data_IF_727849425707
#
_entry.id   IF_727849425707
#
_cell.length_a   1.000
_cell.length_b   1.000
_cell.length_c   1.000
_cell.angle_alpha   90.00
_cell.angle_beta   90.00
_cell.angle_gamma   90.00
#
_symmetry.space_group_name_H-M   'P 1'
#
loop_
_entity.id
_entity.type
_entity.pdbx_description
1 polymer ?
#
# COMPACT_ATOMS: atom_id res chain seq x y z
N UNK A 1 10.66 -0.73 -3.36
CA UNK A 1 10.29 -0.16 -2.08
C UNK A 1 8.96 -1.28 -2.16
N UNK A 2 8.49 -2.21 -0.64
CA UNK A 2 7.55 -2.69 -0.54
C UNK A 2 6.77 -1.62 0.63
N UNK A 3 5.88 -0.92 0.73
CA UNK A 3 5.62 -0.25 1.62
C UNK A 3 4.08 -0.94 2.49
N UNK A 4 3.51 -0.43 3.25
CA UNK A 4 1.94 -0.61 4.02
C UNK A 4 1.70 -0.62 3.37
N UNK A 5 0.41 -1.48 3.79
CA UNK A 5 -0.88 -1.52 2.44
C UNK A 5 -2.25 -0.33 3.39
N UNK A 6 -1.70 0.81 3.28
CA UNK A 6 -2.49 1.78 4.17
C UNK A 6 -3.46 2.16 3.68
N UNK A 7 -4.97 1.84 3.80
CA UNK A 7 -5.94 2.46 2.89
C UNK A 7 -5.85 3.91 3.09
N UNK A 8 -5.95 4.94 1.93
CA UNK A 8 -6.09 6.51 2.35
C UNK A 8 -6.86 7.01 2.20
N UNK A 9 -8.20 8.07 3.04
CA UNK A 9 -9.23 8.73 2.41
C UNK A 9 -9.03 10.05 2.72
N UNK A 10 -9.71 10.79 1.61
CA UNK A 10 -9.69 12.85 1.85
C UNK A 10 -8.21 12.87 2.11
N UNK A 11 -7.52 11.99 1.67
CA UNK A 11 -5.22 12.31 2.29
C UNK A 11 -5.17 12.12 3.53
N UNK A 12 -5.84 11.51 4.18
CA UNK A 12 -5.45 10.61 5.46
C UNK A 12 -5.30 9.69 5.69
N UNK A 13 -4.58 8.58 6.21
CA UNK A 13 -4.65 7.21 6.57
C UNK A 13 -5.85 6.52 7.37
N UNK A 14 -6.41 5.91 6.85
CA UNK A 14 -7.46 5.54 7.51
C UNK A 14 -7.36 4.83 8.77
N UNK A 15 -6.20 4.89 9.13
CA UNK A 15 -6.56 4.13 10.87
C UNK A 15 -5.94 5.41 11.22
N UNK A 16 -5.48 6.93 11.19
CA UNK A 16 -5.70 7.53 11.77
C UNK A 16 -7.02 8.31 12.44
N UNK A 17 -7.72 7.93 10.92
CA UNK A 17 -9.15 8.34 10.95
C UNK A 17 -9.88 8.18 11.74
N UNK A 18 -10.16 6.45 12.00
CA UNK A 18 -10.27 5.65 12.97
C UNK A 18 -10.28 5.85 14.01
N UNK A 19 -8.94 5.80 14.76
CA UNK A 19 -8.09 6.05 15.92
C UNK A 19 -9.06 7.48 16.80
N UNK A 20 -9.12 8.38 15.50
CA UNK A 20 -10.10 9.81 15.65
C UNK A 20 -11.16 9.61 16.49
N UNK A 21 -11.97 8.86 15.65
CA UNK A 21 -13.49 8.18 16.32
C UNK A 21 -13.86 7.81 17.54
N UNK A 22 -12.60 6.97 18.18
CA UNK A 22 -12.33 6.17 19.33
C UNK A 22 -12.13 6.97 20.20
N UNK A 23 -10.95 7.90 20.41
CA UNK A 23 -10.38 8.70 21.28
C UNK A 23 -10.65 10.31 21.25
N UNK A 24 -11.68 10.60 20.54
CA UNK A 24 -12.71 11.99 20.85
C UNK A 24 -14.09 11.57 21.22
N UNK A 25 -14.77 12.54 21.80
CA UNK A 25 -15.85 12.35 22.46
C UNK A 25 -17.05 12.91 21.14
N UNK A 26 -18.02 12.15 20.39
CA UNK A 26 -19.04 12.07 19.08
C UNK A 26 -19.41 13.66 19.36
N UNK A 27 -19.41 14.63 20.33
CA UNK A 27 -20.61 15.12 20.22
C UNK A 27 -19.13 16.34 20.28
N UNK A 28 -17.86 16.07 19.79
CA UNK A 28 -16.65 17.45 19.30
C UNK A 28 -16.33 16.69 17.97
N UNK A 29 -16.68 16.02 17.13
CA UNK A 29 -16.61 15.58 16.00
C UNK A 29 -17.65 16.23 15.30
N UNK A 30 -17.29 16.53 14.21
CA UNK A 30 -18.18 17.02 12.69
C UNK A 30 -18.68 15.97 11.93
N UNK A 31 -19.72 15.97 11.80
CA UNK A 31 -20.42 15.44 10.86
C UNK A 31 -19.76 14.12 9.85
N UNK A 32 -19.42 15.30 8.81
CA UNK A 32 -17.71 15.07 7.99
C UNK A 32 -17.13 13.19 8.38
N UNK A 33 -16.40 13.77 9.51
CA UNK A 33 -15.22 13.09 10.29
C UNK A 33 -16.03 11.40 10.77
N UNK A 34 -17.23 11.48 11.14
CA UNK A 34 -18.16 10.02 11.20
C UNK A 34 -18.28 8.93 10.64
N UNK A 35 -18.83 9.82 8.87
CA UNK A 35 -19.11 9.30 7.70
C UNK A 35 -17.42 8.51 7.17
N UNK A 36 -16.48 9.60 7.15
CA UNK A 36 -14.73 9.31 6.88
C UNK A 36 -14.53 8.35 7.78
N UNK A 37 -14.81 8.06 8.98
CA UNK A 37 -14.78 6.91 10.17
C UNK A 37 -15.02 6.02 9.35
N UNK A 38 -16.07 5.86 9.47
CA UNK A 38 -17.27 4.28 9.17
C UNK A 38 -16.79 4.07 7.48
N UNK A 39 -16.20 4.68 7.15
CA UNK A 39 -15.61 4.38 6.04
C UNK A 39 -14.08 3.75 5.97
N UNK A 40 -13.22 4.61 6.88
CA UNK A 40 -12.00 3.85 7.40
C UNK A 40 -12.10 2.97 7.39
N UNK A 41 -13.16 2.26 8.93
CA UNK A 41 -12.92 1.37 9.07
C UNK A 41 -13.19 0.00 8.63
N UNK A 42 -13.94 0.14 7.29
CA UNK A 42 -14.26 -0.69 6.75
C UNK A 42 -13.25 -0.79 5.79
N UNK A 43 -12.55 -0.25 4.77
CA UNK A 43 -11.61 -0.31 4.27
C UNK A 43 -10.14 -0.73 4.87
N UNK A 44 -9.86 -0.46 6.10
CA UNK A 44 -9.01 -1.45 6.66
C UNK A 44 -9.26 -3.06 6.86
N UNK A 45 -10.81 -3.21 7.10
CA UNK A 45 -11.31 -4.58 7.43
C UNK A 45 -11.02 -4.96 6.26
N UNK A 46 -11.60 -4.71 5.02
CA UNK A 46 -11.15 -5.25 3.44
C UNK A 46 -9.88 -5.07 2.93
N UNK A 47 -8.82 -4.56 3.52
CA UNK A 47 -7.39 -4.64 2.91
C UNK A 47 -6.78 -5.34 3.89
N UNK A 48 -6.97 -5.56 5.13
CA UNK A 48 -6.55 -6.12 6.01
C UNK A 48 -7.17 -8.22 5.24
N UNK A 49 -8.16 -8.19 4.89
CA UNK A 49 -9.11 -9.12 4.38
C UNK A 49 -7.56 -9.61 2.99
N UNK A 50 -7.80 -8.70 2.17
CA UNK A 50 -6.95 -8.56 1.24
C UNK A 50 -5.77 -9.92 1.06
N UNK A 51 -4.94 -8.70 2.25
CA UNK A 51 -3.61 -8.95 2.35
C UNK A 51 -3.25 -10.32 3.14
N UNK A 52 -4.62 -10.95 3.86
CA UNK A 52 -4.84 -12.36 4.38
C UNK A 52 -4.93 -13.29 3.19
N UNK A 53 -5.31 -12.87 2.15
CA UNK A 53 -5.51 -13.85 1.01
C UNK A 53 -4.32 -13.88 -0.04
N UNK A 54 -3.38 -13.05 0.49
CA UNK A 54 -2.05 -12.78 -0.81
C UNK A 54 -0.82 -13.42 0.29
N UNK A 55 -0.95 -13.13 1.42
CA UNK A 55 0.21 -12.95 2.24
C UNK A 55 -0.09 -14.51 3.35
N UNK A 56 0.51 -15.25 3.76
CA UNK A 56 0.66 -16.09 5.09
C UNK A 56 1.27 -15.89 6.17
N UNK A 57 2.31 -15.10 6.00
CA UNK A 57 2.74 -14.95 7.55
C UNK A 57 2.05 -13.82 8.33
N UNK A 58 1.42 -14.07 9.36
CA UNK A 58 0.64 -13.14 10.29
C UNK A 58 1.83 -12.32 10.70
N UNK A 59 2.67 -12.15 11.04
CA UNK A 59 3.45 -10.87 10.94
C UNK A 59 3.69 -10.12 10.30
N UNK A 60 3.74 -10.20 8.66
CA UNK A 60 3.62 -9.81 7.54
C UNK A 60 2.35 -9.16 7.75
N UNK A 61 0.98 -10.07 7.76
CA UNK A 61 -0.24 -9.15 7.13
C UNK A 61 0.12 -8.05 8.72
N UNK A 62 0.08 -7.93 9.71
CA UNK A 62 0.01 -7.23 10.88
C UNK A 62 0.52 -6.30 10.66
N UNK A 63 2.17 -6.24 10.13
CA UNK A 63 3.07 -5.13 9.88
C UNK A 63 2.33 -4.33 8.90
N UNK A 64 2.18 -5.09 7.63
CA UNK A 64 1.51 -4.47 6.52
C UNK A 64 0.27 -3.34 6.80
N UNK A 65 -0.73 -4.00 7.80
CA UNK A 65 -2.29 -3.28 7.99
C UNK A 65 -2.16 -2.73 9.06
N UNK A 66 -1.22 -2.14 10.38
CA UNK A 66 -1.57 -2.22 11.57
C UNK A 66 -1.61 -0.67 11.55
N UNK A 67 -0.93 0.01 10.34
CA UNK A 67 -1.00 1.44 10.52
C UNK A 67 0.26 2.25 11.34
N UNK A 68 0.84 1.22 11.85
CA UNK A 68 2.42 1.47 12.71
C UNK A 68 3.47 2.64 12.14
N UNK A 69 3.33 2.32 10.76
CA UNK A 69 4.04 2.56 10.09
C UNK A 69 3.40 3.66 9.14
N UNK A 70 3.67 4.76 8.61
CA UNK A 70 3.53 6.01 7.03
C UNK A 70 3.91 5.24 6.23
N UNK A 71 3.30 5.61 5.15
CA UNK A 71 2.96 4.98 3.37
C UNK A 71 4.72 4.89 3.14
N UNK A 72 5.10 6.20 3.35
CA UNK A 72 6.35 6.69 2.41
C UNK A 72 7.64 5.00 3.52
N UNK A 73 7.23 4.94 4.41
CA UNK A 73 8.26 4.13 5.08
C UNK A 73 9.00 3.10 4.69
N UNK A 74 9.78 2.18 3.82
CA UNK A 74 10.51 1.25 3.31
C UNK A 74 10.71 0.03 4.09
N UNK A 75 9.76 -1.00 4.04
CA UNK A 75 10.49 -2.08 3.98
C UNK A 75 11.44 -2.81 3.30
N UNK A 76 12.93 -2.91 4.09
CA UNK A 76 13.84 -3.36 3.34
C UNK A 76 13.67 -4.93 2.87
N UNK A 77 14.87 -5.21 2.36
CA UNK A 77 15.00 -6.45 1.77
C UNK A 77 15.08 -7.48 3.58
N UNK A 78 15.99 -7.35 4.09
CA UNK A 78 15.57 -8.14 5.20
C UNK A 78 14.52 -7.48 6.76
N UNK A 79 14.03 -7.11 6.60
CA UNK A 79 12.70 -6.27 7.27
C UNK A 79 11.38 -7.17 6.55
N UNK A 80 11.41 -7.65 5.41
CA UNK A 80 10.49 -8.77 4.47
C UNK A 80 11.08 -9.85 4.84
N UNK A 81 12.43 -10.43 4.85
CA UNK A 81 12.92 -11.64 5.24
C UNK A 81 12.34 -12.08 6.50
N UNK A 82 12.91 -11.49 7.15
CA UNK A 82 12.30 -11.42 9.14
C UNK A 82 11.12 -11.65 8.66
N UNK A 83 9.77 -11.17 8.15
CA UNK A 83 8.16 -11.10 8.43
C UNK A 83 8.02 -12.14 7.82
N UNK A 84 8.90 -13.14 6.87
CA UNK A 84 8.21 -14.13 6.08
C UNK A 84 7.39 -14.42 5.07
N UNK A 85 8.44 -12.59 4.15
CA UNK A 85 7.77 -12.72 2.92
C UNK A 85 8.54 -13.59 1.93
N UNK A 86 8.12 -14.15 0.84
CA UNK A 86 8.83 -14.57 -0.41
C UNK A 86 9.46 -13.59 -1.33
N UNK A 87 10.75 -12.87 -0.06
CA UNK A 87 11.84 -11.83 -1.12
C UNK A 87 12.46 -12.61 -1.99
N UNK A 88 13.06 -12.04 -2.74
CA UNK A 88 14.36 -12.21 -3.47
C UNK A 88 14.97 -11.28 -4.19
N UNK A 89 16.28 -10.97 -4.24
CA UNK A 89 17.03 -9.98 -4.46
C UNK A 89 17.06 -10.18 -5.65
N UNK A 90 17.21 -8.70 -6.78
CA UNK A 90 17.61 -8.38 -8.24
C UNK A 90 15.86 -8.74 -9.12
N UNK A 91 16.11 -8.44 -10.01
CA UNK A 91 15.02 -8.75 -10.92
C UNK A 91 15.20 -9.68 -12.00
N UNK A 92 13.89 -10.84 -12.31
CA UNK A 92 13.73 -11.40 -13.04
C UNK A 92 14.38 -11.50 -14.34
N UNK A 93 15.34 -12.13 -15.45
CA UNK A 93 15.98 -11.61 -16.31
C UNK A 93 14.69 -11.72 -17.11
N UNK A 94 14.12 -12.21 -16.90
CA UNK A 94 12.26 -12.23 -17.96
C UNK A 94 11.91 -10.58 -18.00
N UNK A 95 11.72 -10.47 -16.59
CA UNK A 95 11.26 -9.55 -16.60
C UNK A 95 11.99 -8.15 -17.03
N UNK A 96 13.37 -8.16 -16.97
CA UNK A 96 14.05 -7.03 -17.79
C UNK A 96 14.21 -7.11 -19.48
N UNK A 97 13.87 -8.55 -19.85
CA UNK A 97 13.82 -8.45 -20.87
C UNK A 97 12.18 -8.21 -21.68
N UNK A 98 11.45 -8.02 -20.88
CA UNK A 98 10.15 -7.61 -21.28
C UNK A 98 9.73 -6.18 -21.36
N UNK A 99 10.54 -5.59 -20.19
CA UNK A 99 10.70 -3.98 -19.96
C UNK A 99 11.69 -3.28 -21.39
N UNK A 100 12.91 -4.42 -21.66
CA UNK A 100 13.63 -3.75 -22.83
C UNK A 100 12.99 -4.06 -23.96
N UNK A 101 12.40 -4.89 -24.43
CA UNK A 101 11.28 -4.76 -25.33
C UNK A 101 10.16 -3.65 -25.51
N UNK A 102 9.63 -3.87 -24.28
CA UNK A 102 8.16 -2.28 -24.60
C UNK A 102 9.25 -0.91 -24.76
N UNK A 103 10.18 -0.61 -24.41
CA UNK A 103 10.79 0.48 -24.34
C UNK A 103 11.26 0.24 -26.04
N UNK A 104 11.80 -0.97 -26.66
CA UNK A 104 11.83 -0.41 -28.02
C UNK A 104 11.32 -0.36 -28.86
N UNK A 105 10.12 -0.67 -28.13
CA UNK A 105 8.64 -0.92 -29.47
C UNK A 105 7.92 0.61 -28.99
N UNK A 106 8.28 1.43 -27.65
CA UNK A 106 7.87 2.85 -27.25
C UNK A 106 8.75 3.70 -28.47
N UNK A 107 9.39 3.51 -28.20
CA UNK A 107 11.02 4.30 -29.40
C UNK A 107 11.02 4.10 -31.04
N UNK A 108 10.28 2.90 -31.42
CA UNK A 108 9.79 3.02 -32.51
C UNK A 108 8.43 3.34 -33.23
N UNK A 109 7.84 3.96 -32.35
CA UNK A 109 6.14 4.71 -32.74
C UNK A 109 6.53 5.95 -32.39
N UNK A 110 8.16 6.53 -32.00
CA UNK A 110 8.12 8.04 -32.20
C UNK A 110 8.42 8.40 -33.65
N UNK A 111 7.26 9.37 -33.90
CA UNK A 111 7.16 9.39 -35.60
C UNK A 111 8.34 10.92 -35.43
N UNK A 112 9.40 11.30 -36.08
CA UNK A 112 10.02 12.14 -36.78
C UNK A 112 9.38 13.41 -36.61
N UNK A 113 9.36 14.38 -35.41
CA UNK A 113 9.06 15.50 -35.92
C UNK A 113 8.92 16.10 -37.39
N UNK A 114 7.80 16.35 -37.78
CA UNK A 114 8.42 17.30 -39.22
C UNK A 114 8.96 18.40 -38.95
N UNK A 115 10.37 18.86 -39.67
CA UNK A 115 11.19 20.29 -39.40
C UNK A 115 9.89 21.37 -40.55
#
# INVERSE_FOLDING_TARGET
VLGPVDPQLAGYPAHAIATLLETKPIERLKEEWFVLGLESKKALAETTRLVNELVTSPAAITRLTSGTTTHGHPISMQEATELGLPVREGVPPDVTAAIDQAIAFSRSQELPLPY
#
